data_IF_054345487526
#
_entry.id   IF_054345487526
#
_cell.length_a   1.000
_cell.length_b   1.000
_cell.length_c   1.000
_cell.angle_alpha   90.00
_cell.angle_beta   90.00
_cell.angle_gamma   90.00
#
_symmetry.space_group_name_H-M   'P 1'
#
loop_
_entity.id
_entity.type
_entity.pdbx_description
1 polymer ?
#
# COMPACT_ATOMS: atom_id res chain seq x y z
N UNK A 1 -9.37 5.75 9.82
CA UNK A 1 -10.16 6.26 10.52
C UNK A 1 -11.42 5.90 10.23
N UNK A 2 -12.33 5.85 11.11
CA UNK A 2 -13.71 5.52 10.07
C UNK A 2 -14.14 6.28 9.65
N UNK A 3 -14.80 5.96 8.78
CA UNK A 3 -15.98 7.11 8.29
C UNK A 3 -17.49 6.85 8.52
N UNK A 4 -17.53 8.06 8.81
CA UNK A 4 -19.00 8.11 9.37
C UNK A 4 -20.08 7.75 8.65
N UNK A 5 -19.95 8.25 7.42
CA UNK A 5 -20.77 7.99 6.13
C UNK A 5 -20.64 6.49 5.69
N UNK A 6 -19.80 6.14 6.22
CA UNK A 6 -20.22 4.28 6.11
C UNK A 6 -20.71 3.37 7.17
N UNK A 7 -21.22 4.22 7.85
CA UNK A 7 -22.13 3.23 9.37
C UNK A 7 -23.55 3.06 8.22
N UNK A 8 -23.86 2.46 8.42
CA UNK A 8 -25.69 1.25 8.51
C UNK A 8 -26.20 1.92 8.93
N UNK A 9 -27.52 2.35 8.88
CA UNK A 9 -28.79 2.55 9.84
C UNK A 9 -29.31 0.84 9.62
N UNK A 10 -29.27 0.15 10.40
CA UNK A 10 -30.31 -1.24 10.30
C UNK A 10 -31.11 -0.86 11.35
N UNK A 11 -32.19 -1.46 11.36
CA UNK A 11 -33.45 -1.95 11.71
C UNK A 11 -33.69 -3.22 12.05
N UNK A 12 -33.10 -3.78 13.05
CA UNK A 12 -33.65 -5.34 13.03
C UNK A 12 -35.15 -5.57 13.77
N UNK A 13 -35.56 -6.59 12.96
CA UNK A 13 -37.06 -6.56 13.21
C UNK A 13 -37.50 -8.08 13.18
N UNK A 14 -38.69 -8.35 14.13
CA UNK A 14 -39.11 -9.94 13.82
C UNK A 14 -40.55 -10.07 13.38
N UNK A 15 -41.47 -9.09 12.84
CA UNK A 15 -42.46 -8.81 13.13
C UNK A 15 -42.86 -8.39 11.90
N UNK A 16 -44.25 -8.69 11.11
CA UNK A 16 -44.38 -7.84 9.89
C UNK A 16 -45.40 -6.86 10.13
N UNK A 17 -46.11 -6.76 11.00
CA UNK A 17 -47.32 -5.51 11.15
C UNK A 17 -46.50 -4.70 12.74
N UNK A 18 -47.28 -3.83 12.69
CA UNK A 18 -46.84 -3.05 14.01
C UNK A 18 -47.49 -3.51 15.30
N UNK A 19 -46.85 -3.99 16.48
CA UNK A 19 -46.97 -4.30 17.67
C UNK A 19 -46.99 -3.36 18.58
N UNK A 20 -48.22 -2.96 19.07
CA UNK A 20 -48.28 -1.89 20.15
C UNK A 20 -47.02 -0.79 19.55
N UNK A 21 -46.51 -0.22 19.95
CA UNK A 21 -45.46 0.74 20.08
C UNK A 21 -43.94 1.15 19.10
N UNK A 22 -43.86 -0.57 18.65
CA UNK A 22 -42.93 -1.18 18.17
C UNK A 22 -43.44 -1.46 16.37
N UNK A 23 -42.68 -0.90 15.78
CA UNK A 23 -42.51 -0.67 14.29
C UNK A 23 -42.74 -2.01 13.71
N UNK A 24 -43.01 -2.43 12.57
CA UNK A 24 -43.63 -3.91 11.99
C UNK A 24 -42.10 -3.21 10.86
N UNK A 25 -42.01 -4.64 10.01
CA UNK A 25 -41.11 -4.18 8.75
C UNK A 25 -41.73 -3.78 7.90
N UNK A 26 -43.16 -3.74 7.58
CA UNK A 26 -44.21 -2.81 7.21
C UNK A 26 -43.80 -1.52 6.90
N UNK A 27 -43.83 -1.26 7.86
CA UNK A 27 -44.02 0.70 8.65
C UNK A 27 -42.28 1.25 8.32
N UNK A 28 -41.59 0.03 8.46
CA UNK A 28 -40.05 0.84 7.85
C UNK A 28 -39.89 0.67 6.40
N UNK A 29 -40.01 -0.51 5.54
CA UNK A 29 -40.16 -0.63 4.12
C UNK A 29 -40.93 0.64 3.46
N UNK A 30 -42.13 1.02 4.21
CA UNK A 30 -42.72 2.31 3.79
C UNK A 30 -42.24 3.35 3.91
N UNK A 31 -40.98 3.39 4.59
CA UNK A 31 -40.32 4.91 4.22
C UNK A 31 -39.80 5.43 3.28
N UNK A 32 -39.78 6.76 2.81
CA UNK A 32 -38.79 7.15 1.63
C UNK A 32 -37.57 7.02 1.74
N UNK A 33 -37.04 6.93 2.96
CA UNK A 33 -35.51 6.89 3.17
C UNK A 33 -35.35 5.03 3.41
N UNK A 34 -36.16 4.05 3.25
CA UNK A 34 -35.86 2.85 2.62
C UNK A 34 -34.71 2.33 2.01
N UNK A 35 -33.63 1.71 1.69
CA UNK A 35 -32.60 1.61 1.24
C UNK A 35 -32.67 -0.16 0.71
N UNK A 36 -32.57 -0.62 1.47
CA UNK A 36 -32.84 -2.38 0.86
C UNK A 36 -33.00 -3.02 2.24
N UNK A 37 -33.07 -4.24 2.11
CA UNK A 37 -33.46 -5.15 3.76
C UNK A 37 -32.60 -6.88 3.20
N UNK A 38 -31.96 -7.43 4.44
CA UNK A 38 -32.10 -8.69 4.15
C UNK A 38 -32.26 -9.61 5.60
N UNK A 39 -32.94 -10.43 4.74
CA UNK A 39 -33.63 -11.64 5.53
C UNK A 39 -33.10 -12.75 6.27
N UNK A 40 -32.40 -12.95 7.60
CA UNK A 40 -31.79 -14.01 7.99
C UNK A 40 -32.58 -15.60 7.99
N UNK A 41 -33.99 -15.30 8.83
CA UNK A 41 -34.62 -16.11 8.86
C UNK A 41 -36.24 -15.80 9.27
N UNK A 42 -37.29 -16.83 9.37
CA UNK A 42 -38.53 -16.36 9.10
C UNK A 42 -39.18 -15.69 9.98
N UNK A 43 -38.30 -14.81 11.02
CA UNK A 43 -38.68 -13.95 12.23
C UNK A 43 -37.96 -13.22 12.59
N UNK A 44 -36.56 -12.94 11.49
CA UNK A 44 -35.82 -11.97 11.74
C UNK A 44 -35.45 -11.24 10.33
N UNK A 45 -35.11 -10.03 10.42
CA UNK A 45 -35.17 -9.06 9.13
C UNK A 45 -34.46 -8.03 9.54
N UNK A 46 -33.46 -7.88 8.77
CA UNK A 46 -32.89 -6.19 9.00
C UNK A 46 -33.24 -5.41 7.55
N UNK A 47 -33.42 -4.51 7.83
CA UNK A 47 -33.94 -3.47 7.10
C UNK A 47 -32.88 -2.16 7.01
N UNK A 48 -31.86 -2.05 6.32
CA UNK A 48 -31.15 -0.60 6.30
C UNK A 48 -32.08 0.47 5.80
N UNK A 49 -31.86 1.09 6.21
CA UNK A 49 -31.95 2.51 5.76
C UNK A 49 -30.87 3.35 5.21
N UNK A 50 -31.41 4.38 4.64
CA UNK A 50 -30.77 5.55 3.80
C UNK A 50 -30.29 6.87 4.86
N UNK A 51 -28.98 7.24 5.51
CA UNK A 51 -29.16 8.13 6.60
C UNK A 51 -29.62 9.17 6.38
N UNK A 52 -30.33 10.30 6.82
CA UNK A 52 -30.80 11.35 6.75
C UNK A 52 -30.33 12.56 7.22
N UNK A 53 -29.20 12.61 8.10
CA UNK A 53 -28.25 13.20 9.08
C UNK A 53 -26.84 12.32 9.28
N UNK A 54 -26.03 13.41 9.12
CA UNK A 54 -24.83 12.87 9.50
C UNK A 54 -24.02 13.59 9.94
N UNK A 55 -23.71 13.41 11.26
CA UNK A 55 -22.97 14.15 12.44
C UNK A 55 -21.15 13.81 12.03
N UNK A 56 -20.54 14.90 12.01
CA UNK A 56 -18.71 14.97 12.12
C UNK A 56 -18.60 15.22 13.46
N UNK A 57 -18.87 14.00 14.68
CA UNK A 57 -17.89 14.53 15.78
C UNK A 57 -16.68 13.97 16.08
N UNK A 58 -16.03 13.51 15.17
CA UNK A 58 -14.39 12.76 14.77
C UNK A 58 -13.57 14.16 14.72
N UNK A 59 -12.11 14.02 15.01
CA UNK A 59 -11.18 15.02 14.85
C UNK A 59 -10.64 14.50 13.80
N UNK A 60 -11.26 14.62 12.26
CA UNK A 60 -10.96 14.11 10.98
C UNK A 60 -10.00 15.27 10.19
N UNK A 61 -9.90 16.25 10.43
CA UNK A 61 -9.67 17.41 10.09
C UNK A 61 -8.18 17.08 10.53
N UNK A 62 -8.07 16.82 12.25
CA UNK A 62 -6.50 17.08 12.97
C UNK A 62 -5.65 15.65 12.15
N UNK A 63 -6.17 14.46 11.87
CA UNK A 63 -5.91 13.18 11.12
C UNK A 63 -5.42 14.02 9.63
N UNK A 64 -6.25 14.49 8.91
CA UNK A 64 -5.63 14.88 7.47
C UNK A 64 -4.12 15.66 8.05
N UNK A 65 -4.49 16.80 8.88
CA UNK A 65 -3.65 17.96 9.36
C UNK A 65 -1.64 17.11 9.63
N UNK A 66 -2.61 15.93 10.49
CA UNK A 66 -0.93 14.77 10.64
C UNK A 66 -0.39 13.99 9.53
N UNK A 67 -1.05 13.45 8.54
CA UNK A 67 -0.39 13.07 7.57
C UNK A 67 -0.33 14.26 6.52
N UNK A 68 -0.39 15.19 6.52
CA UNK A 68 -0.05 16.46 5.79
C UNK A 68 1.73 16.83 6.30
N UNK A 69 1.35 16.55 7.49
CA UNK A 69 2.79 17.22 7.97
C UNK A 69 3.77 16.05 8.22
N UNK A 70 2.92 15.02 8.67
CA UNK A 70 4.34 13.53 8.35
C UNK A 70 4.86 13.47 6.86
N UNK A 71 3.94 13.52 5.50
CA UNK A 71 4.83 13.57 4.10
C UNK A 71 6.19 14.84 3.97
N UNK A 72 5.67 15.86 4.92
CA UNK A 72 6.98 17.14 4.77
C UNK A 72 8.19 15.94 5.89
N UNK A 73 8.13 15.75 6.72
CA UNK A 73 9.20 14.93 7.05
C UNK A 73 10.21 14.17 6.13
N UNK A 74 9.03 13.51 5.70
CA UNK A 74 9.38 12.41 4.20
C UNK A 74 10.19 13.21 2.82
N UNK A 75 10.07 14.00 2.46
CA UNK A 75 9.86 15.74 1.65
C UNK A 75 11.20 16.07 2.22
N UNK A 76 11.15 16.61 3.26
CA UNK A 76 12.61 17.40 3.88
C UNK A 76 13.44 16.72 4.02
N UNK A 77 13.47 15.19 3.99
CA UNK A 77 14.34 13.78 3.91
C UNK A 77 15.36 14.03 2.98
N UNK A 78 13.87 13.97 1.86
CA UNK A 78 14.58 13.28 0.56
C UNK A 78 15.13 14.36 0.01
N UNK A 79 14.62 15.88 -0.34
CA UNK A 79 14.36 16.98 -1.00
C UNK A 79 15.83 17.42 -0.30
N UNK A 80 15.90 17.79 0.61
CA UNK A 80 16.68 19.12 1.14
C UNK A 80 17.96 18.47 1.89
N UNK A 81 18.22 17.20 2.13
CA UNK A 81 19.27 16.22 2.30
C UNK A 81 19.43 15.55 1.55
N UNK A 82 19.26 14.57 1.29
CA UNK A 82 19.54 13.44 -0.08
C UNK A 82 20.19 14.18 -1.29
N UNK A 83 19.01 14.96 -2.24
CA UNK A 83 19.13 15.55 -2.84
C UNK A 83 19.80 16.66 -2.85
N UNK A 84 20.09 17.07 -1.98
CA UNK A 84 21.66 18.25 -1.64
C UNK A 84 22.59 17.61 -1.57
N UNK A 85 22.97 16.92 -1.06
CA UNK A 85 24.26 15.81 -0.67
C UNK A 85 24.64 15.29 -2.08
N UNK A 86 23.24 14.35 -2.85
CA UNK A 86 24.29 13.67 -3.75
C UNK A 86 23.64 13.68 -4.68
N UNK A 87 22.56 15.29 -4.91
CA UNK A 87 21.81 15.41 -6.63
C UNK A 87 21.45 14.02 -7.66
N UNK A 88 22.02 14.07 -8.50
CA UNK A 88 22.11 13.08 -10.05
C UNK A 88 22.32 11.82 -9.33
N UNK A 89 22.98 11.36 -8.13
CA UNK A 89 23.77 10.24 -7.91
C UNK A 89 22.95 9.46 -6.59
N UNK A 90 21.51 10.20 -6.47
CA UNK A 90 20.63 9.74 -5.93
C UNK A 90 19.55 9.47 -6.51
N UNK A 91 18.80 8.45 -6.62
CA UNK A 91 17.41 8.02 -6.96
C UNK A 91 16.67 7.08 -5.98
N UNK A 92 14.98 7.60 -6.02
CA UNK A 92 14.14 7.00 -5.19
C UNK A 92 13.34 5.77 -6.07
N UNK A 93 13.72 4.88 -5.34
CA UNK A 93 13.62 3.32 -6.01
C UNK A 93 11.79 2.69 -6.25
N UNK A 94 11.35 3.37 -4.48
CA UNK A 94 9.98 2.66 -3.82
C UNK A 94 9.83 3.51 -2.49
N UNK A 95 8.93 3.63 -2.16
CA UNK A 95 8.32 4.48 -0.45
C UNK A 95 7.06 3.82 -0.67
N UNK A 96 6.67 3.55 0.89
CA UNK A 96 5.39 3.43 1.12
C UNK A 96 5.39 3.74 2.73
N UNK A 97 4.50 4.71 2.94
CA UNK A 97 4.27 5.86 4.04
C UNK A 97 5.55 6.23 4.82
N UNK A 98 5.82 5.73 5.49
CA UNK A 98 7.24 6.43 6.61
C UNK A 98 8.72 5.70 5.92
N UNK A 99 8.60 5.29 4.54
CA UNK A 99 9.97 4.44 4.54
C UNK A 99 10.26 4.96 2.70
N UNK A 100 11.29 4.83 2.81
CA UNK A 100 12.75 5.27 1.75
C UNK A 100 13.06 3.60 1.17
N UNK A 101 12.93 3.30 -0.25
CA UNK A 101 13.97 2.41 -1.06
C UNK A 101 14.60 3.54 -1.41
N UNK A 102 15.94 3.80 -1.52
CA UNK A 102 16.74 4.64 -2.54
C UNK A 102 17.89 3.52 -2.99
N UNK A 103 18.58 4.23 -4.14
CA UNK A 103 19.93 4.09 -4.84
C UNK A 103 20.36 5.12 -4.76
N UNK A 104 21.54 5.28 -3.91
CA UNK A 104 22.94 5.96 -3.76
C UNK A 104 24.04 5.40 -4.50
N UNK A 105 24.54 6.36 -5.38
CA UNK A 105 25.92 5.99 -5.94
C UNK A 105 27.09 7.10 -5.03
N UNK A 106 27.55 6.32 -3.86
CA UNK A 106 28.46 6.79 -3.02
C UNK A 106 29.76 5.78 -2.88
N UNK A 107 30.89 6.42 -2.31
CA UNK A 107 32.15 5.60 -2.57
C UNK A 107 31.74 4.90 -0.80
N UNK A 108 31.49 5.53 0.27
CA UNK A 108 30.58 4.08 1.58
C UNK A 108 29.42 5.41 2.04
N UNK A 109 28.09 4.47 1.48
CA UNK A 109 26.97 5.04 2.47
C UNK A 109 26.53 4.78 4.23
N UNK A 110 27.82 4.07 4.55
CA UNK A 110 27.65 3.68 5.90
C UNK A 110 28.02 4.84 6.61
N UNK A 111 29.40 5.29 5.72
CA UNK A 111 30.42 6.74 6.47
C UNK A 111 29.03 7.95 6.53
N UNK A 112 28.92 8.03 5.37
CA UNK A 112 28.22 9.32 5.14
C UNK A 112 26.99 8.88 5.71
N UNK A 113 26.14 8.03 6.45
CA UNK A 113 25.68 7.63 7.58
C UNK A 113 26.14 8.72 8.79
N UNK A 114 27.01 8.29 8.85
CA UNK A 114 28.13 8.48 10.77
C UNK A 114 28.12 9.86 10.47
N UNK A 115 28.82 10.32 9.18
CA UNK A 115 29.28 11.53 9.19
C UNK A 115 27.80 12.70 9.40
N UNK A 116 26.38 12.16 9.51
CA UNK A 116 25.27 12.82 9.45
C UNK A 116 24.52 11.91 9.90
N UNK A 117 25.42 11.64 10.98
CA UNK A 117 24.00 11.12 12.23
C UNK A 117 22.52 12.37 13.31
N UNK A 118 22.89 12.91 12.74
CA UNK A 118 21.73 13.95 13.29
C UNK A 118 20.30 14.02 12.58
N UNK A 119 20.26 12.81 11.03
CA UNK A 119 19.62 12.73 10.49
C UNK A 119 18.67 11.26 10.70
N UNK A 120 19.80 10.35 10.93
CA UNK A 120 19.21 9.07 11.71
C UNK A 120 19.16 8.30 12.95
N UNK A 121 18.67 7.93 12.89
CA UNK A 121 18.45 6.61 14.07
C UNK A 121 18.91 5.88 13.77
N UNK A 122 20.35 5.63 14.75
CA UNK A 122 21.30 4.21 14.59
C UNK A 122 21.04 2.79 15.63
N UNK A 123 20.02 3.06 16.44
CA UNK A 123 19.79 2.45 17.78
C UNK A 123 19.94 0.66 17.40
N UNK A 124 19.32 0.85 16.07
CA UNK A 124 19.38 -0.50 15.60
C UNK A 124 20.49 -1.25 15.22
N UNK A 125 21.44 -0.62 15.30
CA UNK A 125 22.72 -1.11 15.02
C UNK A 125 22.98 -2.19 15.81
N UNK A 126 24.04 -3.24 15.87
CA UNK A 126 24.67 -3.98 16.95
C UNK A 126 26.23 -3.47 17.37
N UNK A 127 26.48 -2.76 18.77
CA UNK A 127 27.84 -2.23 19.24
C UNK A 127 29.22 -2.78 18.12
N UNK A 128 29.19 -3.83 17.55
CA UNK A 128 30.28 -4.47 16.75
C UNK A 128 29.74 -4.92 15.69
N UNK A 129 28.94 -3.86 14.45
CA UNK A 129 28.50 -3.81 13.44
C UNK A 129 29.86 -3.95 12.74
N UNK A 130 30.17 -4.51 11.41
CA UNK A 130 31.01 -3.84 10.49
C UNK A 130 31.28 -2.81 9.85
N UNK A 131 30.25 -1.86 10.08
CA UNK A 131 30.84 -0.40 9.75
C UNK A 131 30.92 0.79 10.72
N UNK A 132 31.46 0.21 12.02
CA UNK A 132 32.10 0.85 13.69
C UNK A 132 30.79 1.85 13.90
N UNK A 133 29.59 1.78 13.47
CA UNK A 133 28.79 2.67 13.58
C UNK A 133 28.06 2.57 14.88
N UNK A 134 28.32 3.42 15.77
CA UNK A 134 27.99 3.36 17.81
C UNK A 134 26.39 3.52 17.66
N UNK A 135 25.85 2.93 18.26
CA UNK A 135 24.04 2.73 18.40
C UNK A 135 24.05 3.75 19.46
N UNK A 136 22.79 4.92 19.03
CA UNK A 136 22.43 6.13 19.51
C UNK A 136 20.97 5.34 20.44
N UNK A 137 20.62 6.11 21.19
CA UNK A 137 19.09 5.79 21.73
C UNK A 137 17.77 6.53 20.49
N UNK A 138 17.10 5.91 20.62
CA UNK A 138 16.53 5.85 19.84
C UNK A 138 15.41 7.15 19.45
N UNK A 139 15.61 7.80 18.70
CA UNK A 139 14.88 9.25 18.26
C UNK A 139 13.68 9.38 17.25
N UNK A 140 12.79 10.18 17.91
CA UNK A 140 11.53 10.55 17.04
C UNK A 140 11.81 11.55 15.78
N UNK A 141 11.30 10.70 14.69
CA UNK A 141 11.54 11.67 13.47
C UNK A 141 12.74 12.07 12.57
N UNK A 142 13.96 10.64 12.75
CA UNK A 142 14.62 10.65 12.57
C UNK A 142 14.64 9.23 11.49
N UNK A 143 15.59 9.50 10.39
CA UNK A 143 15.49 8.04 9.54
C UNK A 143 16.27 6.56 10.22
N UNK A 144 15.60 5.81 10.09
CA UNK A 144 16.28 4.61 10.36
C UNK A 144 16.83 3.81 9.21
N UNK A 145 18.05 3.19 9.39
CA UNK A 145 18.50 2.12 8.18
C UNK A 145 18.21 0.67 8.46
N UNK A 146 16.72 0.54 7.62
CA UNK A 146 15.89 -0.50 8.06
C UNK A 146 16.83 -1.93 8.24
N UNK A 147 17.86 -2.68 7.49
CA UNK A 147 17.94 -3.48 7.47
C UNK A 147 19.49 -3.33 8.25
N UNK A 148 20.08 -2.02 8.52
CA UNK A 148 20.80 -2.31 10.32
C UNK A 148 22.22 -2.45 9.53
N UNK A 149 23.02 -2.34 8.21
CA UNK A 149 24.18 -2.23 7.89
C UNK A 149 24.23 -3.37 6.97
N UNK A 150 23.09 -4.19 6.71
CA UNK A 150 23.37 -5.34 5.69
C UNK A 150 22.98 -4.66 3.99
N UNK A 151 23.85 -5.01 3.66
CA UNK A 151 23.91 -4.81 1.76
C UNK A 151 22.89 -5.30 1.04
N UNK A 152 21.95 -4.60 0.44
CA UNK A 152 21.41 -4.62 -0.89
C UNK A 152 21.77 -5.39 -1.72
N UNK A 153 21.03 -6.26 -2.33
CA UNK A 153 22.08 -7.27 -4.09
C UNK A 153 21.44 -6.41 -4.97
N UNK A 154 19.66 -6.75 -4.87
CA UNK A 154 18.84 -6.54 -5.93
C UNK A 154 17.20 -6.23 -4.97
N UNK A 155 16.97 -5.77 -6.01
CA UNK A 155 15.32 -4.85 -5.36
C UNK A 155 14.98 -4.91 -6.65
N UNK A 156 13.17 -5.62 -6.72
CA UNK A 156 12.29 -5.71 -7.33
C UNK A 156 11.15 -5.46 -6.81
N UNK A 157 10.30 -4.46 -8.04
CA UNK A 157 9.37 -3.63 -7.18
C UNK A 157 8.06 -3.86 -8.31
N UNK A 158 7.57 -4.68 -7.82
CA UNK A 158 6.10 -5.07 -8.85
C UNK A 158 4.80 -4.21 -8.74
N UNK A 159 5.00 -3.64 -7.28
CA UNK A 159 3.75 -2.35 -7.33
C UNK A 159 3.66 -1.81 -5.55
N UNK A 160 2.51 -1.29 -5.59
CA UNK A 160 2.19 -0.66 -4.46
C UNK A 160 2.07 -1.96 -3.22
N UNK A 161 2.98 -1.76 -1.92
CA UNK A 161 3.15 -2.52 -1.30
C UNK A 161 3.42 -4.12 -2.09
N UNK A 162 4.13 -4.12 -3.18
CA UNK A 162 4.16 -5.64 -3.60
C UNK A 162 5.90 -5.92 -4.31
N UNK A 163 6.79 -6.29 -3.43
CA UNK A 163 8.21 -5.82 -3.77
C UNK A 163 9.06 -6.90 -3.04
N UNK A 164 10.34 -7.29 -3.41
CA UNK A 164 11.32 -8.49 -3.14
C UNK A 164 12.70 -7.71 -2.57
N UNK A 165 13.19 -7.93 -1.67
CA UNK A 165 14.60 -7.01 -1.80
C UNK A 165 15.40 -8.58 -1.06
N UNK A 166 16.54 -8.12 -1.94
CA UNK A 166 17.49 -9.76 -1.80
C UNK A 166 18.80 -8.77 -0.60
N UNK A 167 18.75 -9.39 0.34
CA UNK A 167 20.42 -8.90 1.15
C UNK A 167 21.32 -10.02 0.83
N UNK A 168 22.47 -10.11 1.53
CA UNK A 168 23.40 -11.00 1.44
C UNK A 168 23.20 -12.12 1.72
N UNK A 169 22.30 -12.44 2.99
CA UNK A 169 21.86 -13.57 3.70
C UNK A 169 20.39 -14.20 3.84
N UNK A 170 19.55 -12.93 3.54
CA UNK A 170 18.39 -12.97 3.43
C UNK A 170 17.28 -12.54 1.91
N UNK A 171 15.99 -12.70 1.99
CA UNK A 171 15.11 -12.43 0.94
C UNK A 171 13.96 -12.05 1.86
N UNK A 172 13.61 -10.76 1.37
CA UNK A 172 12.54 -9.92 2.18
C UNK A 172 11.65 -10.15 0.80
N UNK A 173 10.57 -10.51 1.39
CA UNK A 173 9.02 -10.74 0.24
C UNK A 173 7.87 -10.24 0.97
N UNK A 174 7.29 -8.99 -0.24
CA UNK A 174 5.76 -8.68 0.26
C UNK A 174 5.04 -8.73 -1.04
N UNK A 175 3.88 -9.57 -0.64
CA UNK A 175 3.10 -9.20 -1.79
C UNK A 175 1.54 -8.65 -1.51
N UNK A 176 0.65 -7.86 -2.09
CA UNK A 176 -0.04 -6.97 -1.94
C UNK A 176 -1.32 -7.78 -1.28
N UNK A 177 -1.91 -8.38 0.04
CA UNK A 177 -3.58 -8.87 0.02
C UNK A 177 -2.92 -10.67 -0.05
N UNK A 178 -1.75 -10.86 -0.21
CA UNK A 178 -1.53 -12.62 0.20
C UNK A 178 -1.24 -12.63 1.50
N UNK A 179 -1.98 -13.88 2.38
CA UNK A 179 -1.30 -14.40 3.25
C UNK A 179 0.57 -14.40 3.57
N UNK A 180 0.74 -14.10 4.74
CA UNK A 180 2.26 -14.50 5.16
C UNK A 180 3.17 -15.43 4.57
N UNK A 181 2.45 -16.48 5.08
CA UNK A 181 2.34 -17.82 5.00
C UNK A 181 2.95 -18.61 3.56
N UNK A 182 1.80 -17.64 2.78
CA UNK A 182 2.11 -18.50 1.39
C UNK A 182 3.29 -17.40 0.30
N UNK A 183 3.18 -15.85 0.91
CA UNK A 183 4.42 -15.33 0.25
C UNK A 183 5.95 -16.37 0.82
N UNK A 184 5.94 -16.43 1.90
CA UNK A 184 7.17 -17.50 2.95
C UNK A 184 7.51 -18.99 1.56
N UNK A 185 6.15 -19.21 1.56
CA UNK A 185 6.60 -20.67 0.88
C UNK A 185 6.70 -21.02 -0.47
N UNK A 186 5.42 -19.69 -0.96
CA UNK A 186 5.07 -20.25 -2.45
C UNK A 186 5.57 -19.06 -3.94
N UNK A 187 5.72 -18.01 -3.07
CA UNK A 187 6.54 -16.90 -3.67
C UNK A 187 8.25 -17.03 -3.64
N UNK A 188 8.95 -17.19 -4.65
CA UNK A 188 10.06 -16.69 -4.53
C UNK A 188 11.18 -15.82 -5.56
N UNK A 189 12.07 -15.37 -5.09
CA UNK A 189 12.99 -14.00 -5.41
C UNK A 189 12.69 -14.36 -7.13
N UNK A 190 12.98 -15.46 -7.72
CA UNK A 190 12.52 -15.39 -9.07
C UNK A 190 11.17 -15.01 -10.08
N UNK A 191 10.20 -14.81 -9.10
CA UNK A 191 8.73 -14.60 -9.48
C UNK A 191 8.79 -13.44 -9.78
N UNK A 192 9.09 -12.39 -8.45
CA UNK A 192 9.12 -11.19 -8.67
C UNK A 192 9.92 -10.61 -10.10
N UNK A 193 11.18 -11.42 -10.19
CA UNK A 193 12.41 -10.47 -11.47
C UNK A 193 11.47 -11.72 -12.31
N UNK A 194 10.54 -12.41 -12.69
CA UNK A 194 9.91 -13.01 -14.12
C UNK A 194 8.66 -12.27 -14.28
N UNK A 195 7.95 -11.50 -13.16
CA UNK A 195 7.05 -10.29 -13.10
C UNK A 195 7.44 -9.31 -14.06
N UNK A 196 8.07 -8.67 -13.68
CA UNK A 196 8.68 -7.36 -14.03
C UNK A 196 9.09 -7.96 -16.03
N UNK A 197 10.16 -9.10 -15.97
CA UNK A 197 10.76 -9.38 -16.84
C UNK A 197 9.83 -9.47 -18.73
N UNK A 198 9.21 -10.34 -18.18
CA UNK A 198 8.13 -11.24 -18.84
C UNK A 198 7.04 -10.16 -19.31
N UNK A 199 6.43 -9.03 -18.26
CA UNK A 199 5.30 -8.34 -18.15
C UNK A 199 3.79 -9.39 -18.18
N UNK A 200 4.08 -10.11 -16.79
CA UNK A 200 2.98 -11.04 -16.86
C UNK A 200 2.50 -10.95 -15.21
N UNK A 201 1.61 -11.47 -15.14
CA UNK A 201 1.03 -11.62 -13.14
C UNK A 201 1.29 -13.06 -12.61
N UNK A 202 1.29 -13.25 -11.78
CA UNK A 202 1.46 -14.61 -10.94
C UNK A 202 0.11 -14.18 -9.99
N UNK A 203 -0.39 -15.97 -10.09
CA UNK A 203 -1.59 -15.87 -9.58
C UNK A 203 -1.05 -16.86 -8.35
N UNK A 204 -1.96 -16.76 -7.14
CA UNK A 204 -2.09 -17.47 -5.59
C UNK A 204 -3.25 -18.16 -5.63
N UNK A 205 -3.34 -19.26 -5.12
CA UNK A 205 -4.82 -19.91 -4.58
C UNK A 205 -4.40 -19.78 -2.73
N UNK A 206 -5.11 -19.11 -2.35
CA UNK A 206 -5.54 -19.26 -0.61
C UNK A 206 -6.93 -19.25 -0.04
N UNK A 207 -6.91 -19.91 0.93
CA UNK A 207 -7.84 -19.40 1.80
C UNK A 207 -8.33 -18.62 2.73
N UNK A 208 -9.55 -17.78 2.45
CA UNK A 208 -9.78 -16.61 3.03
C UNK A 208 -11.01 -17.35 4.03
N UNK A 209 -11.17 -16.35 4.73
CA UNK A 209 -12.84 -16.24 6.09
C UNK A 209 -13.70 -15.14 5.24
N UNK A 210 -14.79 -15.56 5.06
CA UNK A 210 -16.23 -15.21 4.24
C UNK A 210 -16.93 -15.50 5.53
N UNK A 211 -17.79 -14.18 5.60
CA UNK A 211 -19.12 -14.71 6.14
C UNK A 211 -20.25 -13.59 5.12
N UNK A 212 -20.62 -14.69 4.55
CA UNK A 212 -22.41 -14.26 4.41
C UNK A 212 -23.75 -14.53 5.51
N UNK A 213 -24.65 -13.60 5.29
CA UNK A 213 -25.78 -13.51 5.71
C UNK A 213 -25.63 -14.31 7.62
N UNK A 214 -24.53 -13.95 8.24
CA UNK A 214 -23.85 -14.69 9.53
C UNK A 214 -23.63 -15.91 9.64
N UNK A 215 -23.08 -16.94 8.42
CA UNK A 215 -22.70 -17.78 8.34
C UNK A 215 -21.19 -17.60 8.01
N UNK A 216 -20.12 -18.06 8.57
CA UNK A 216 -18.86 -18.45 8.37
C UNK A 216 -18.42 -19.44 7.66
N UNK A 217 -17.86 -19.09 6.62
CA UNK A 217 -17.33 -20.10 5.95
C UNK A 217 -15.73 -19.79 5.43
N UNK A 218 -14.83 -21.07 4.77
CA UNK A 218 -13.74 -20.84 4.03
C UNK A 218 -13.59 -20.76 3.03
N UNK A 219 -13.13 -20.29 1.96
CA UNK A 219 -13.28 -20.32 0.54
C UNK A 219 -12.23 -20.29 0.28
N UNK A 220 -11.89 -21.01 -0.91
CA UNK A 220 -10.36 -21.20 -1.43
C UNK A 220 -10.82 -20.04 -2.91
N UNK A 221 -9.81 -19.03 -2.97
CA UNK A 221 -9.46 -18.02 -4.07
C UNK A 221 -8.42 -17.44 -4.50
N UNK A 222 -8.34 -17.74 -5.78
CA UNK A 222 -7.54 -17.14 -6.55
C UNK A 222 -7.22 -15.55 -6.58
N UNK A 223 -6.13 -15.14 -6.00
CA UNK A 223 -5.89 -13.72 -6.88
C UNK A 223 -4.48 -13.66 -7.29
N UNK A 224 -4.44 -12.83 -7.73
CA UNK A 224 -3.37 -11.51 -8.74
C UNK A 224 -2.22 -11.37 -7.11
N UNK A 225 -1.22 -12.18 -7.25
CA UNK A 225 -0.26 -12.01 -6.13
C UNK A 225 0.77 -11.07 -5.95
N UNK A 226 1.19 -11.00 -7.71
CA UNK A 226 1.87 -10.38 -8.28
C UNK A 226 1.80 -9.62 -9.66
N UNK A 227 2.01 -8.71 -9.85
CA UNK A 227 1.71 -7.81 -11.50
C UNK A 227 2.37 -6.92 -11.89
N UNK A 228 3.14 -6.76 -12.63
CA UNK A 228 4.15 -6.02 -13.97
C UNK A 228 3.62 -5.10 -13.99
N UNK A 229 1.83 -4.56 -13.98
CA UNK A 229 0.86 -3.41 -14.30
C UNK A 229 1.03 -2.59 -12.90
N UNK A 230 1.37 -0.99 -13.13
CA UNK A 230 0.57 -0.51 -12.06
C UNK A 230 -0.26 0.61 -12.36
N UNK A 231 -1.16 0.73 -12.14
CA UNK A 231 -2.39 1.58 -12.57
C UNK A 231 -2.11 2.99 -11.91
N UNK A 232 -0.98 3.30 -11.52
CA UNK A 232 -0.91 4.63 -10.26
C UNK A 232 0.21 5.48 -10.87
N UNK A 233 0.97 4.73 -11.62
CA UNK A 233 2.29 5.71 -12.08
C UNK A 233 2.05 5.54 -13.61
N UNK A 234 2.54 6.01 -14.63
CA UNK A 234 3.12 6.01 -16.17
C UNK A 234 4.45 5.39 -16.33
N UNK A 235 4.27 4.27 -16.49
CA UNK A 235 5.86 3.52 -16.76
C UNK A 235 5.89 3.68 -18.62
N UNK A 236 7.07 4.06 -18.47
CA UNK A 236 7.92 4.18 -19.92
C UNK A 236 8.09 3.46 -20.19
N UNK A 237 7.83 2.64 -21.64
CA UNK A 237 8.26 1.84 -22.33
C UNK A 237 9.50 1.53 -22.23
N UNK A 238 9.77 0.12 -22.18
CA UNK A 238 11.22 -0.73 -22.36
C UNK A 238 12.39 0.31 -20.98
N UNK A 239 11.40 0.34 -20.02
CA UNK A 239 12.18 0.76 -18.86
C UNK A 239 11.76 0.69 -17.34
N UNK A 240 12.39 0.83 -16.55
CA UNK A 240 11.83 0.45 -15.45
C UNK A 240 11.64 1.98 -14.29
N UNK A 241 11.64 3.04 -14.92
CA UNK A 241 11.56 4.41 -14.94
C UNK A 241 10.25 4.50 -14.59
N UNK A 242 9.43 5.26 -13.57
CA UNK A 242 8.13 5.83 -14.03
C UNK A 242 7.52 7.28 -13.62
N UNK A 243 6.97 7.84 -14.35
CA UNK A 243 6.11 9.05 -14.45
C UNK A 243 4.90 9.40 -13.43
N UNK A 244 4.49 10.25 -12.37
CA UNK A 244 3.62 10.40 -11.93
C UNK A 244 2.53 10.81 -12.99
N UNK A 245 1.25 10.26 -13.05
CA UNK A 245 0.51 10.76 -14.21
C UNK A 245 -0.05 12.18 -13.72
N UNK A 246 0.07 12.94 -14.95
CA UNK A 246 -0.09 14.31 -15.09
C UNK A 246 1.33 14.59 -15.30
N UNK A 247 2.52 14.52 -15.24
CA UNK A 247 3.75 14.37 -15.67
C UNK A 247 4.14 14.94 -17.19
N UNK A 248 4.38 16.67 -16.94
CA UNK A 248 4.20 17.39 -18.81
C UNK A 248 5.26 16.25 -19.52
N UNK A 249 5.93 15.81 -19.36
CA UNK A 249 6.92 14.46 -20.01
C UNK A 249 5.83 13.52 -20.43
N UNK A 250 4.83 13.10 -19.68
CA UNK A 250 3.79 12.24 -20.28
C UNK A 250 3.36 12.40 -21.53
N UNK A 251 2.87 13.36 -21.59
CA UNK A 251 2.06 13.47 -23.56
C UNK A 251 3.57 13.13 -24.77
N UNK A 252 4.80 13.88 -24.19
CA UNK A 252 5.52 13.27 -25.29
C UNK A 252 5.96 11.78 -25.23
N UNK A 253 6.27 11.08 -24.24
CA UNK A 253 6.28 9.63 -24.22
C UNK A 253 5.07 8.92 -24.87
N UNK A 254 3.45 9.69 -24.76
CA UNK A 254 2.56 8.63 -25.82
C UNK A 254 2.70 9.29 -26.88
N UNK A 255 3.29 10.17 -27.17
CA UNK A 255 3.06 10.32 -28.91
C UNK A 255 4.44 9.72 -29.80
N UNK A 256 5.35 9.41 -28.69
CA UNK A 256 7.06 8.70 -29.39
C UNK A 256 5.93 7.04 -29.34
N UNK A 257 5.57 6.93 -28.46
CA UNK A 257 4.97 5.16 -28.46
C UNK A 257 3.93 4.91 -29.20
N UNK A 258 3.14 6.07 -29.40
CA UNK A 258 2.48 5.92 -30.82
C UNK A 258 3.08 5.62 -32.00
N UNK A 259 3.76 6.64 -32.14
CA UNK A 259 4.60 6.89 -33.58
C UNK A 259 5.78 5.23 -33.71
N UNK A 260 6.31 4.61 -32.73
CA UNK A 260 7.13 3.43 -33.12
C UNK A 260 5.54 2.49 -33.21
N UNK A 261 4.58 2.31 -32.42
CA UNK A 261 3.66 1.62 -32.79
C UNK A 261 3.37 1.41 -34.36
N UNK A 262 3.11 2.84 -34.79
CA UNK A 262 2.54 2.62 -35.92
C UNK A 262 3.82 2.47 -36.86
N UNK A 263 5.42 2.76 -36.86
CA UNK A 263 6.24 2.14 -37.33
C UNK A 263 6.37 1.06 -37.36
N UNK A 264 6.05 0.34 -36.90
CA UNK A 264 6.75 -1.43 -36.24
C UNK A 264 4.92 -1.87 -37.51
N UNK A 265 3.98 -1.12 -37.86
CA UNK A 265 3.10 -1.85 -38.93
C UNK A 265 3.57 -2.51 -40.18
N UNK A 266 4.89 -1.47 -40.47
CA UNK A 266 5.29 -1.59 -41.39
C UNK A 266 6.64 -2.03 -41.86
N UNK A 267 7.27 -2.85 -40.80
CA UNK A 267 8.39 -3.49 -40.93
C UNK A 267 7.62 -4.95 -40.06
#
# INVERSE_FOLDING_TARGET
MENVENRRDIKLVSHWEKQGKKFGAETWIAKPHFKDREIFSENLIAIEMNKTRVTYDKPIYVGFCVLDISKTVIYNFFYNFLKQKYGKKVSLLYSDTDSLLIEVFTENIYEDIKQNSQHFDLSNYSPQNMHNIIPNVSQIGKMKDEYAGQVIKSFYGTGAKAYCVELLDKVDKKAKGISKHIVEKNIHLSDYKNVITKNESLLCVMSIFRSCLHDMFTEMRNKIALSSFDDKRFLLKNSFRTLAWGHFDVGWHENIDTLLDELLKYC
#
